data_IF_508808144328
#
_entry.id   IF_508808144328
#
_cell.length_a   1.000
_cell.length_b   1.000
_cell.length_c   1.000
_cell.angle_alpha   90.00
_cell.angle_beta   90.00
_cell.angle_gamma   90.00
#
_symmetry.space_group_name_H-M   'P 1'
#
loop_
_entity.id
_entity.type
_entity.pdbx_description
1 polymer ?
#
# COMPACT_ATOMS: atom_id res chain seq x y z
N UNK A 1 -14.61 30.85 17.49
CA UNK A 1 -15.50 29.88 18.48
C UNK A 1 -16.42 30.69 18.32
N UNK A 2 -17.27 30.54 17.13
CA UNK A 2 -19.21 30.95 17.07
C UNK A 2 -19.34 29.98 16.02
N UNK A 3 -20.71 29.21 16.10
CA UNK A 3 -20.87 28.62 14.74
C UNK A 3 -20.45 27.28 14.66
N UNK A 4 -21.42 26.15 14.65
CA UNK A 4 -23.02 25.77 15.00
C UNK A 4 -23.55 24.63 14.25
N UNK A 5 -23.80 23.91 15.72
CA UNK A 5 -25.00 23.12 15.28
C UNK A 5 -25.90 22.48 14.08
N UNK A 6 -24.67 22.44 12.96
CA UNK A 6 -25.38 21.35 11.60
C UNK A 6 -24.85 19.76 12.37
N UNK A 7 -25.36 19.42 13.42
CA UNK A 7 -25.35 17.94 13.33
C UNK A 7 -26.74 17.19 14.12
N UNK A 8 -27.82 17.71 13.42
CA UNK A 8 -28.99 17.55 13.60
C UNK A 8 -30.21 16.81 12.66
N UNK A 9 -29.93 17.16 12.16
CA UNK A 9 -30.82 16.99 10.62
C UNK A 9 -30.23 15.59 9.69
N UNK A 10 -29.91 14.43 10.24
CA UNK A 10 -30.26 13.15 9.35
C UNK A 10 -30.62 12.05 10.30
N UNK A 11 -31.04 11.98 11.16
CA UNK A 11 -30.69 10.80 12.12
C UNK A 11 -32.54 9.99 12.10
N UNK A 12 -33.18 10.03 10.69
CA UNK A 12 -34.65 9.76 10.59
C UNK A 12 -34.30 8.64 9.51
N UNK A 13 -35.03 6.88 9.92
CA UNK A 13 -35.63 5.89 9.61
C UNK A 13 -35.40 5.43 8.14
N UNK A 14 -34.90 4.11 8.38
CA UNK A 14 -35.59 2.72 7.76
C UNK A 14 -34.94 2.24 8.81
N UNK A 15 -35.76 0.86 9.28
CA UNK A 15 -35.32 -0.19 10.11
C UNK A 15 -36.01 -1.70 9.02
N UNK A 16 -35.49 -1.78 8.33
CA UNK A 16 -35.39 -3.28 8.48
C UNK A 16 -33.76 -4.13 7.03
N UNK A 17 -33.30 -4.91 7.51
CA UNK A 17 -32.45 -6.11 7.13
C UNK A 17 -31.83 -6.68 8.49
N UNK A 18 -32.22 -7.77 9.08
CA UNK A 18 -31.61 -8.30 9.89
C UNK A 18 -32.01 -9.47 9.41
N UNK A 19 -31.08 -10.59 8.62
CA UNK A 19 -31.31 -11.78 8.04
C UNK A 19 -31.06 -12.71 7.19
N UNK A 20 -29.61 -12.54 6.62
CA UNK A 20 -29.34 -13.50 5.86
C UNK A 20 -27.69 -13.35 6.52
N UNK A 21 -27.22 -14.24 7.54
CA UNK A 21 -25.83 -14.80 7.71
C UNK A 21 -26.42 -16.48 7.75
N UNK A 22 -25.39 -16.83 7.14
CA UNK A 22 -25.46 -18.57 7.16
C UNK A 22 -25.89 -18.82 5.62
N UNK A 23 -25.37 -19.13 4.60
CA UNK A 23 -25.14 -20.44 4.29
C UNK A 23 -24.33 -20.24 2.98
N UNK A 24 -23.08 -20.55 3.23
CA UNK A 24 -22.32 -20.97 1.88
C UNK A 24 -20.68 -20.99 2.65
N UNK A 25 -20.42 -22.14 4.06
CA UNK A 25 -19.39 -22.87 3.82
C UNK A 25 -19.34 -24.40 2.71
N UNK A 26 -18.07 -24.50 2.26
CA UNK A 26 -17.30 -25.70 1.81
C UNK A 26 -18.27 -25.80 0.46
N UNK A 27 -17.28 -24.98 -0.80
CA UNK A 27 -15.98 -26.58 -0.72
C UNK A 27 -14.97 -25.57 -2.02
N UNK A 28 -13.82 -25.29 -1.46
CA UNK A 28 -12.51 -25.67 -2.41
C UNK A 28 -11.46 -25.56 -1.15
N UNK A 29 -11.02 -26.81 -1.15
CA UNK A 29 -9.96 -27.42 -0.08
C UNK A 29 -8.81 -26.86 -0.86
N UNK A 30 -7.53 -26.56 0.22
CA UNK A 30 -6.32 -26.41 0.25
C UNK A 30 -5.61 -25.03 0.73
N UNK A 31 -5.23 -25.08 2.07
CA UNK A 31 -4.09 -25.54 3.05
C UNK A 31 -4.43 -25.28 4.08
N UNK A 32 -4.05 -25.92 5.33
CA UNK A 32 -3.73 -25.91 6.91
C UNK A 32 -2.60 -24.95 7.27
N UNK A 33 -3.10 -23.71 7.20
CA UNK A 33 -1.98 -22.42 8.46
C UNK A 33 -1.99 -23.48 9.82
N UNK A 34 -0.38 -23.93 10.13
CA UNK A 34 -0.46 -24.39 11.07
C UNK A 34 0.16 -23.37 12.11
N UNK A 35 -0.62 -23.07 12.51
CA UNK A 35 0.02 -21.79 13.72
C UNK A 35 1.54 -21.78 14.32
N UNK A 36 1.51 -20.32 14.53
CA UNK A 36 2.61 -20.21 15.13
C UNK A 36 3.07 -18.88 14.97
N UNK A 37 3.23 -17.43 15.71
CA UNK A 37 3.27 -16.22 15.90
C UNK A 37 2.43 -15.48 14.77
N UNK A 38 1.86 -14.45 15.23
CA UNK A 38 1.26 -13.13 14.63
C UNK A 38 2.70 -12.13 14.20
N UNK A 39 3.49 -12.84 13.03
CA UNK A 39 4.43 -12.14 12.53
C UNK A 39 3.57 -11.37 11.48
N UNK A 40 4.09 -10.39 11.13
CA UNK A 40 3.38 -9.44 10.01
C UNK A 40 3.63 -10.05 8.75
N UNK A 41 2.35 -10.71 8.04
CA UNK A 41 2.59 -11.11 7.30
C UNK A 41 2.91 -10.37 5.70
N UNK A 42 4.03 -10.91 5.17
CA UNK A 42 4.84 -10.44 3.82
C UNK A 42 3.79 -9.72 3.37
N UNK A 43 2.82 -9.79 2.42
CA UNK A 43 1.53 -9.00 2.14
C UNK A 43 1.37 -7.82 2.78
N UNK A 44 1.23 -7.69 3.48
CA UNK A 44 0.97 -6.67 4.98
C UNK A 44 2.38 -5.49 4.82
N UNK A 45 2.87 -6.23 4.93
CA UNK A 45 4.65 -5.61 5.00
C UNK A 45 4.43 -4.79 3.58
N UNK A 46 4.71 -5.84 2.30
CA UNK A 46 4.42 -5.01 1.01
C UNK A 46 3.53 -3.74 0.81
N UNK A 47 2.69 -4.31 1.18
CA UNK A 47 1.59 -3.04 1.32
C UNK A 47 1.60 -1.70 1.72
N UNK A 48 1.84 -2.14 3.26
CA UNK A 48 2.52 -1.02 3.55
C UNK A 48 3.72 0.04 2.94
N UNK A 49 5.07 -0.70 2.42
CA UNK A 49 6.00 0.00 1.72
C UNK A 49 6.01 0.50 0.36
N UNK A 50 4.53 -0.53 -0.24
CA UNK A 50 4.03 0.08 -1.41
C UNK A 50 3.47 1.57 -0.85
N UNK A 51 2.31 1.69 0.14
CA UNK A 51 1.96 2.95 0.27
C UNK A 51 2.76 4.01 0.54
N UNK A 52 4.14 3.92 1.58
CA UNK A 52 5.03 4.70 1.76
C UNK A 52 5.56 4.99 0.15
N UNK A 53 6.11 4.15 -0.81
CA UNK A 53 6.58 4.46 -1.56
C UNK A 53 5.52 5.68 -2.45
N UNK A 54 4.21 5.79 -2.51
CA UNK A 54 3.64 6.28 -3.25
C UNK A 54 3.40 8.21 -2.34
N UNK A 55 3.27 7.62 -1.27
CA UNK A 55 3.36 9.12 -0.51
C UNK A 55 4.66 9.69 -0.44
N UNK A 56 5.86 9.11 -0.62
CA UNK A 56 7.10 9.64 -0.75
C UNK A 56 7.02 10.31 -2.43
N UNK A 57 6.61 9.41 -3.05
CA UNK A 57 6.57 9.91 -5.18
C UNK A 57 5.79 11.47 -4.81
N UNK A 58 4.59 11.60 -3.63
CA UNK A 58 3.85 12.63 -4.31
C UNK A 58 4.76 13.86 -3.54
N UNK A 59 5.29 13.27 -2.21
CA UNK A 59 6.43 14.34 -1.63
C UNK A 59 7.17 15.11 -2.61
N UNK A 60 8.15 13.94 -2.88
CA UNK A 60 9.13 14.59 -3.90
C UNK A 60 8.31 15.40 -5.03
N UNK A 61 7.14 14.97 -5.58
CA UNK A 61 6.28 15.93 -6.95
C UNK A 61 6.29 17.40 -6.18
N UNK A 62 5.42 17.58 -4.83
CA UNK A 62 5.21 18.92 -4.25
C UNK A 62 6.60 19.41 -3.95
N UNK A 63 7.81 18.86 -3.72
CA UNK A 63 9.08 19.11 -3.25
C UNK A 63 9.45 20.41 -4.75
N UNK A 64 9.52 19.10 -5.93
CA UNK A 64 10.31 19.07 -7.35
C UNK A 64 9.20 20.69 -7.63
N UNK A 65 7.95 20.78 -7.84
CA UNK A 65 7.23 22.18 -7.77
C UNK A 65 7.41 23.11 -6.85
N UNK A 66 8.08 22.97 -5.65
CA UNK A 66 8.87 24.10 -5.09
C UNK A 66 9.70 24.69 -5.44
N UNK A 67 10.53 23.46 -6.04
CA UNK A 67 12.64 23.74 -6.86
C UNK A 67 12.14 24.50 -7.89
N UNK A 68 11.47 24.45 -8.13
CA UNK A 68 10.84 24.91 -9.89
C UNK A 68 10.26 26.33 -9.49
N UNK A 69 9.54 26.61 -8.69
CA UNK A 69 9.06 27.86 -8.13
C UNK A 69 10.49 28.60 -7.19
N UNK A 70 11.74 27.83 -7.55
CA UNK A 70 12.60 29.01 -6.58
C UNK A 70 12.60 29.02 -4.75
N UNK A 71 11.82 27.73 -4.77
CA UNK A 71 11.87 27.13 -2.91
C UNK A 71 12.91 26.20 -2.52
N UNK A 72 13.42 25.60 -3.25
CA UNK A 72 14.45 24.12 -3.46
C UNK A 72 16.01 25.11 -3.94
N UNK A 73 17.23 24.45 -3.46
CA UNK A 73 18.39 24.93 -4.38
C UNK A 73 18.55 23.57 -5.14
N UNK A 74 19.28 23.66 -6.31
CA UNK A 74 20.15 22.71 -7.10
C UNK A 74 20.93 21.55 -6.56
N UNK A 75 21.65 22.21 -5.40
CA UNK A 75 21.83 21.05 -4.47
C UNK A 75 20.87 19.81 -4.19
N UNK A 76 20.20 20.70 -3.65
CA UNK A 76 18.47 19.69 -2.71
C UNK A 76 18.16 19.10 -3.65
N UNK A 77 18.06 19.01 -5.20
CA UNK A 77 17.73 18.58 -6.46
C UNK A 77 18.35 17.48 -6.81
N UNK A 78 19.58 17.53 -6.71
CA UNK A 78 20.92 16.53 -6.92
C UNK A 78 20.67 15.37 -5.85
N UNK A 79 20.73 16.12 -4.58
CA UNK A 79 20.31 15.24 -3.60
C UNK A 79 19.32 14.37 -3.06
N UNK A 80 17.87 15.04 -3.75
CA UNK A 80 16.43 14.83 -4.52
C UNK A 80 16.62 12.72 -4.94
N UNK A 81 17.11 13.47 -6.38
CA UNK A 81 17.55 12.49 -7.78
C UNK A 81 18.28 11.40 -7.22
N UNK A 82 19.67 11.69 -6.39
CA UNK A 82 20.95 10.52 -5.51
C UNK A 82 19.98 9.43 -4.62
N UNK A 83 18.99 9.98 -3.37
CA UNK A 83 18.16 9.60 -2.98
C UNK A 83 17.05 8.54 -3.67
N UNK A 84 16.65 9.27 -4.86
CA UNK A 84 15.42 8.37 -6.18
C UNK A 84 15.99 7.04 -6.48
N UNK A 85 17.83 7.21 -7.36
CA UNK A 85 18.02 6.16 -7.73
C UNK A 85 18.23 5.39 -6.85
N UNK A 86 19.10 5.20 -5.29
CA UNK A 86 19.17 4.55 -4.48
C UNK A 86 18.09 3.75 -4.19
N UNK A 87 16.95 4.18 -4.26
CA UNK A 87 15.68 3.52 -3.84
C UNK A 87 15.08 2.31 -4.96
N UNK A 88 15.24 3.52 -6.53
CA UNK A 88 14.61 2.67 -7.97
C UNK A 88 16.08 1.16 -7.71
N UNK A 89 17.11 1.27 -7.17
CA UNK A 89 18.31 0.07 -7.46
C UNK A 89 17.81 -1.02 -6.55
N UNK A 90 17.42 -0.74 -5.73
CA UNK A 90 16.45 -1.34 -4.28
C UNK A 90 15.34 -2.22 -5.16
N UNK A 91 14.25 -1.46 -5.34
CA UNK A 91 13.72 -2.07 -6.22
C UNK A 91 13.32 -2.28 -7.63
N UNK A 92 14.15 -2.50 -8.12
CA UNK A 92 14.74 -3.13 -9.10
C UNK A 92 15.26 -4.53 -9.05
N UNK A 93 16.60 -4.13 -7.87
CA UNK A 93 16.71 -5.87 -7.34
C UNK A 93 15.50 -7.03 -6.85
N UNK A 94 14.77 -6.09 -6.22
CA UNK A 94 13.62 -7.13 -6.08
C UNK A 94 12.75 -7.31 -6.91
N UNK A 95 12.16 -6.68 -8.06
CA UNK A 95 11.78 -6.94 -9.26
C UNK A 95 12.49 -8.04 -9.68
N UNK A 96 13.72 -8.19 -10.02
CA UNK A 96 14.45 -9.29 -10.38
C UNK A 96 14.39 -10.63 -9.49
N UNK A 97 14.36 -10.44 -8.53
CA UNK A 97 13.94 -11.71 -7.66
C UNK A 97 12.62 -12.42 -7.44
N UNK A 98 11.74 -11.17 -7.70
CA UNK A 98 10.29 -12.19 -7.71
C UNK A 98 9.85 -12.31 -9.26
N UNK A 99 10.64 -12.27 -10.45
CA UNK A 99 10.96 -12.76 -11.78
C UNK A 99 11.59 -14.33 -11.81
N UNK A 100 12.45 -14.05 -10.69
CA UNK A 100 13.54 -15.66 -10.74
C UNK A 100 12.56 -16.63 -10.42
N UNK A 101 11.57 -15.96 -8.94
CA UNK A 101 10.73 -17.14 -8.25
C UNK A 101 9.94 -17.57 -9.07
N UNK A 102 9.16 -16.70 -9.60
CA UNK A 102 8.12 -16.27 -10.52
C UNK A 102 8.85 -17.87 -11.82
N UNK A 103 9.83 -17.88 -12.40
CA UNK A 103 10.63 -18.74 -13.24
C UNK A 103 10.71 -20.06 -12.66
N UNK A 104 10.99 -20.08 -11.81
CA UNK A 104 11.63 -21.48 -10.79
C UNK A 104 10.15 -22.32 -10.34
N UNK A 105 8.99 -21.40 -10.01
CA UNK A 105 7.82 -22.31 -9.60
C UNK A 105 7.35 -22.46 -11.16
N UNK A 106 7.36 -22.19 -12.24
CA UNK A 106 6.88 -22.17 -13.70
C UNK A 106 7.46 -23.64 -13.63
N UNK A 107 9.01 -23.68 -13.66
CA UNK A 107 9.80 -24.33 -14.17
C UNK A 107 9.33 -25.74 -12.93
N UNK A 108 9.54 -25.95 -11.98
CA UNK A 108 8.95 -26.98 -11.46
C UNK A 108 6.99 -27.50 -11.21
N UNK A 109 6.29 -26.18 -11.90
CA UNK A 109 5.00 -27.16 -12.40
C UNK A 109 4.78 -27.61 -13.35
N UNK A 110 5.21 -28.57 -13.40
CA UNK A 110 4.56 -30.13 -14.18
C UNK A 110 4.61 -31.12 -13.44
#
# INVERSE_FOLDING_TARGET
>A
MIESITSLASSVRTPNSLTTNRLNTSETSGVPSLGGVKEPDFSEVLASVSSEAIGTLRKGEATAISGIQGKASVQQVVEAVMSAEQTLQTALAVRDKVVAAYQEVSRMAI
#
